data_IF_242578453930
#
_entry.id   IF_242578453930
#
_cell.length_a   1.000
_cell.length_b   1.000
_cell.length_c   1.000
_cell.angle_alpha   90.00
_cell.angle_beta   90.00
_cell.angle_gamma   90.00
#
_symmetry.space_group_name_H-M   'P 1'
#
loop_
_entity.id
_entity.type
_entity.pdbx_description
1 polymer ?
#
# COMPACT_ATOMS: atom_id res chain seq x y z
N UNK A 1 -13.78 26.53 -41.92
CA UNK A 1 -13.01 25.06 -42.19
C UNK A 1 -14.09 24.37 -41.31
N UNK A 2 -14.27 24.77 -40.39
CA UNK A 2 -15.68 24.37 -39.43
C UNK A 2 -17.34 24.52 -39.96
N UNK A 3 -17.03 25.47 -40.55
CA UNK A 3 -18.54 25.65 -41.87
C UNK A 3 -18.27 24.80 -42.46
N UNK A 4 -17.51 24.04 -43.08
CA UNK A 4 -17.52 23.17 -44.17
C UNK A 4 -17.47 21.88 -43.69
N UNK A 5 -17.48 21.16 -42.51
CA UNK A 5 -17.49 20.12 -41.80
C UNK A 5 -19.03 19.63 -41.77
N UNK A 6 -19.64 21.04 -41.10
CA UNK A 6 -20.93 20.51 -41.06
C UNK A 6 -21.97 20.98 -41.93
N UNK A 7 -21.32 20.78 -43.71
CA UNK A 7 -22.06 21.34 -44.97
C UNK A 7 -21.67 19.70 -45.38
N UNK A 8 -20.68 19.24 -45.22
CA UNK A 8 -20.41 18.00 -46.22
C UNK A 8 -18.92 17.08 -45.38
N UNK A 9 -19.58 16.03 -44.74
CA UNK A 9 -19.65 14.81 -43.79
C UNK A 9 -18.25 14.36 -45.05
N UNK A 10 -17.86 13.96 -45.92
CA UNK A 10 -17.17 13.71 -46.83
C UNK A 10 -15.38 14.38 -46.63
N UNK A 11 -15.36 15.57 -46.50
CA UNK A 11 -14.46 16.44 -45.44
C UNK A 11 -14.23 15.90 -44.35
N UNK A 12 -14.51 15.41 -43.36
CA UNK A 12 -14.08 14.92 -41.88
C UNK A 12 -12.44 14.10 -42.53
N UNK A 13 -12.43 13.45 -42.92
CA UNK A 13 -11.51 12.25 -42.85
C UNK A 13 -9.91 13.32 -43.15
N UNK A 14 -10.23 14.46 -43.83
CA UNK A 14 -8.92 14.97 -44.22
C UNK A 14 -9.12 16.77 -43.28
N UNK A 15 -9.83 16.77 -42.55
CA UNK A 15 -9.89 17.88 -41.54
C UNK A 15 -9.53 17.28 -40.35
N UNK A 16 -9.70 15.98 -39.93
CA UNK A 16 -9.03 15.29 -38.32
C UNK A 16 -8.04 15.69 -38.44
N UNK A 17 -7.04 15.15 -39.82
CA UNK A 17 -5.40 14.87 -39.80
C UNK A 17 -5.19 15.99 -39.49
N UNK A 18 -6.08 17.06 -39.22
CA UNK A 18 -4.74 18.40 -39.45
C UNK A 18 -4.60 19.83 -38.10
N UNK A 19 -5.31 19.39 -37.21
CA UNK A 19 -5.54 20.58 -35.92
C UNK A 19 -5.39 20.45 -34.94
N UNK A 20 -4.54 21.20 -34.29
CA UNK A 20 -4.09 20.77 -32.98
C UNK A 20 -5.40 21.63 -31.85
N UNK A 21 -5.92 21.41 -30.86
CA UNK A 21 -6.66 21.87 -30.04
C UNK A 21 -6.35 23.45 -29.18
N UNK A 22 -5.22 23.87 -29.51
CA UNK A 22 -4.53 24.31 -28.68
C UNK A 22 -4.56 25.81 -30.26
N UNK A 23 -4.53 25.46 -31.53
CA UNK A 23 -4.78 26.34 -32.95
C UNK A 23 -6.08 27.06 -32.50
N UNK A 24 -7.30 26.67 -31.73
CA UNK A 24 -8.27 27.20 -31.70
C UNK A 24 -8.51 27.92 -30.31
N UNK A 25 -8.52 29.34 -30.47
CA UNK A 25 -8.67 30.94 -29.23
C UNK A 25 -9.84 30.70 -28.86
N UNK A 26 -10.64 30.02 -29.06
CA UNK A 26 -12.19 29.41 -29.05
C UNK A 26 -12.53 28.41 -28.31
N UNK A 27 -12.93 27.87 -26.96
CA UNK A 27 -13.14 26.89 -25.99
C UNK A 27 -14.14 25.93 -26.98
N UNK A 28 -15.42 26.56 -27.85
CA UNK A 28 -16.01 25.70 -28.42
C UNK A 28 -15.73 25.04 -30.00
N UNK A 29 -14.34 25.70 -30.69
CA UNK A 29 -13.30 25.21 -31.67
C UNK A 29 -12.88 23.84 -31.42
N UNK A 30 -12.09 24.13 -29.93
CA UNK A 30 -11.36 23.10 -29.12
C UNK A 30 -12.16 22.27 -28.96
N UNK A 31 -13.50 22.08 -28.46
CA UNK A 31 -14.49 20.49 -28.13
C UNK A 31 -14.86 20.25 -29.32
N UNK A 32 -14.95 20.94 -30.74
CA UNK A 32 -15.21 20.23 -31.83
C UNK A 32 -14.29 19.79 -32.33
N UNK A 33 -12.92 20.44 -32.37
CA UNK A 33 -11.69 19.08 -32.36
C UNK A 33 -11.40 17.87 -32.17
N UNK A 34 -11.87 18.16 -30.72
CA UNK A 34 -12.02 16.76 -29.69
C UNK A 34 -12.90 15.68 -30.33
N UNK A 35 -14.69 16.72 -30.75
CA UNK A 35 -15.38 15.32 -30.76
C UNK A 35 -14.86 14.97 -32.38
N UNK A 36 -14.41 15.66 -33.42
CA UNK A 36 -14.20 15.00 -34.70
C UNK A 36 -13.26 13.99 -34.63
N UNK A 37 -12.13 14.31 -33.93
CA UNK A 37 -11.06 13.35 -33.38
C UNK A 37 -11.63 11.92 -32.53
N UNK A 38 -12.36 12.30 -31.92
CA UNK A 38 -13.06 10.91 -31.11
C UNK A 38 -13.97 10.34 -32.14
N UNK A 39 -14.50 11.12 -32.89
CA UNK A 39 -15.40 9.89 -33.69
C UNK A 39 -14.45 9.40 -34.99
N UNK A 40 -13.37 9.76 -35.56
CA UNK A 40 -12.14 9.06 -36.55
C UNK A 40 -11.65 8.65 -35.78
N UNK A 41 -11.52 8.32 -34.84
CA UNK A 41 -10.30 7.07 -33.89
C UNK A 41 -11.60 6.32 -33.31
N UNK A 42 -13.06 6.35 -33.43
CA UNK A 42 -13.61 5.16 -33.45
C UNK A 42 -14.22 4.57 -34.74
N UNK A 43 -14.34 5.56 -35.67
CA UNK A 43 -14.41 4.87 -36.86
C UNK A 43 -13.62 3.77 -37.55
N UNK A 44 -12.43 4.22 -37.38
CA UNK A 44 -10.54 3.16 -37.43
C UNK A 44 -10.84 2.27 -36.41
N UNK A 45 -11.63 2.17 -35.20
CA UNK A 45 -11.45 1.05 -34.44
C UNK A 45 -10.18 1.14 -33.80
N UNK A 46 -9.72 2.58 -33.69
CA UNK A 46 -8.31 3.03 -32.84
C UNK A 46 -8.72 3.13 -31.24
N UNK A 47 -8.16 2.38 -30.53
CA UNK A 47 -8.58 3.09 -28.88
C UNK A 47 -7.17 3.30 -28.56
N UNK A 48 -7.24 4.40 -28.19
CA UNK A 48 -5.85 5.59 -27.55
C UNK A 48 -5.97 5.22 -25.99
N UNK A 49 -4.17 4.92 -25.74
CA UNK A 49 -4.29 4.77 -24.39
C UNK A 49 -3.89 6.40 -23.87
N UNK A 50 -3.75 7.11 -24.95
CA UNK A 50 -3.29 8.48 -24.43
C UNK A 50 -4.20 9.41 -25.55
N UNK A 51 -3.86 10.63 -25.04
CA UNK A 51 -4.23 11.73 -26.40
C UNK A 51 -3.09 12.07 -27.52
N UNK A 52 -3.76 12.11 -28.38
CA UNK A 52 -2.79 12.43 -29.66
C UNK A 52 -1.79 13.00 -29.11
N UNK A 53 -0.27 12.75 -29.54
CA UNK A 53 0.57 14.12 -30.04
C UNK A 53 0.14 14.55 -31.10
N UNK A 54 0.09 15.64 -31.93
CA UNK A 54 -0.27 16.33 -32.84
C UNK A 54 0.83 17.42 -32.82
N UNK A 55 1.84 17.17 -34.50
CA UNK A 55 2.90 18.29 -34.90
C UNK A 55 2.52 18.63 -36.21
N UNK A 56 1.89 19.70 -36.73
CA UNK A 56 1.30 20.18 -37.99
C UNK A 56 3.04 20.51 -38.69
N UNK A 57 3.09 20.21 -39.59
CA UNK A 57 3.68 19.74 -40.98
C UNK A 57 3.62 21.41 -41.91
N UNK A 58 2.33 21.62 -42.19
CA UNK A 58 2.14 22.80 -42.71
C UNK A 58 1.29 23.58 -42.79
N UNK A 59 1.14 24.93 -42.69
CA UNK A 59 -0.16 25.50 -41.86
C UNK A 59 0.52 27.06 -42.75
N UNK A 60 0.12 27.41 -44.08
CA UNK A 60 0.30 28.21 -45.06
C UNK A 60 -1.22 28.70 -45.43
N UNK A 61 -1.62 29.57 -45.59
CA UNK A 61 -2.94 30.27 -46.45
C UNK A 61 -2.82 29.90 -47.68
N UNK A 62 -3.79 29.28 -48.06
CA UNK A 62 -4.40 28.92 -49.15
C UNK A 62 -3.72 27.69 -49.41
N UNK A 63 -3.23 27.14 -48.47
CA UNK A 63 -2.72 25.88 -48.86
C UNK A 63 -3.47 24.14 -47.56
N UNK A 64 -3.38 23.28 -48.33
CA UNK A 64 -4.24 22.56 -47.23
C UNK A 64 -3.30 22.12 -45.78
N UNK A 65 -3.57 22.17 -44.82
CA UNK A 65 -3.35 22.02 -43.61
C UNK A 65 -2.73 20.36 -43.52
N UNK A 66 -1.46 20.29 -43.28
CA UNK A 66 -1.02 18.77 -43.08
C UNK A 66 -0.15 18.60 -41.65
N UNK A 67 -0.72 17.30 -41.10
CA UNK A 67 -0.53 17.42 -40.03
C UNK A 67 0.29 15.35 -39.31
N UNK A 68 0.86 15.57 -38.51
CA UNK A 68 0.81 14.24 -38.01
C UNK A 68 0.68 13.82 -36.96
N UNK A 69 -0.68 13.17 -36.49
CA UNK A 69 -0.95 12.52 -35.40
C UNK A 69 -0.69 11.26 -34.90
N UNK A 70 0.32 11.25 -33.94
CA UNK A 70 1.14 10.56 -33.26
C UNK A 70 0.48 9.49 -31.70
N UNK A 71 -0.37 8.24 -32.07
CA UNK A 71 -0.98 7.50 -31.45
C UNK A 71 -0.51 6.17 -30.64
N UNK A 72 -0.65 6.63 -29.35
CA UNK A 72 -0.44 4.87 -28.51
C UNK A 72 -1.43 4.43 -28.49
N UNK A 73 -2.23 3.00 -28.81
CA UNK A 73 -2.97 2.20 -29.63
C UNK A 73 -2.72 1.40 -28.14
N UNK A 74 -3.80 0.79 -27.63
CA UNK A 74 -4.09 -0.39 -26.54
C UNK A 74 -3.07 -1.16 -27.19
N UNK A 75 -2.51 -2.56 -26.23
CA UNK A 75 -1.84 -3.38 -26.95
C UNK A 75 -2.75 -4.69 -27.30
N UNK A 76 -2.23 -5.32 -28.04
CA UNK A 76 -3.34 -6.73 -27.85
C UNK A 76 -2.75 -7.74 -26.96
N UNK A 77 -3.30 -8.25 -26.31
CA UNK A 77 -3.21 -9.08 -25.35
C UNK A 77 -3.03 -10.75 -25.75
N UNK A 78 -2.36 -11.73 -25.86
CA UNK A 78 -2.61 -13.16 -26.07
C UNK A 78 -2.85 -13.57 -24.84
N UNK A 79 -4.25 -14.34 -24.17
CA UNK A 79 -3.91 -15.08 -23.41
C UNK A 79 -3.56 -16.25 -23.35
N UNK A 80 -3.29 -16.34 -22.01
CA UNK A 80 -2.64 -17.97 -21.88
C UNK A 80 -3.67 -19.19 -20.83
N UNK A 81 -3.39 -19.86 -20.49
CA UNK A 81 -3.52 -20.48 -19.66
C UNK A 81 -4.46 -19.70 -17.68
N UNK A 82 -5.75 -19.70 -17.94
CA UNK A 82 -6.16 -18.72 -17.09
C UNK A 82 -7.76 -19.40 -16.29
N UNK A 83 -7.65 -20.92 -17.25
CA UNK A 83 -8.76 -21.77 -15.92
C UNK A 83 -7.78 -22.99 -15.73
N UNK A 84 -8.16 -23.94 -14.90
CA UNK A 84 -7.70 -24.57 -14.31
C UNK A 84 -6.46 -24.46 -13.88
N UNK A 85 -6.18 -23.65 -13.60
CA UNK A 85 -4.87 -23.01 -13.22
C UNK A 85 -4.49 -24.26 -11.54
N UNK A 86 -3.07 -24.88 -11.65
CA UNK A 86 -2.79 -25.54 -10.46
C UNK A 86 -2.37 -25.05 -9.34
N UNK A 87 -2.97 -23.97 -8.31
CA UNK A 87 -2.78 -23.05 -7.26
C UNK A 87 -3.01 -24.01 -6.01
N UNK A 88 -1.51 -24.26 -5.27
CA UNK A 88 -1.73 -25.03 -3.93
C UNK A 88 -2.18 -23.96 -2.97
N UNK A 89 -2.83 -24.28 -1.81
CA UNK A 89 -3.71 -23.87 -1.18
C UNK A 89 -2.88 -23.95 0.02
N UNK A 90 -2.19 -23.53 1.03
CA UNK A 90 -1.39 -23.39 2.11
C UNK A 90 -2.49 -23.99 3.26
N UNK A 91 -1.14 -25.29 3.80
CA UNK A 91 -2.11 -26.38 4.86
C UNK A 91 -2.15 -25.14 6.27
N UNK A 92 -3.27 -25.05 6.67
CA UNK A 92 -3.02 -24.50 7.84
C UNK A 92 -3.10 -25.38 8.86
N UNK A 93 -2.20 -25.19 10.00
CA UNK A 93 -1.84 -25.73 11.25
C UNK A 93 -2.00 -24.67 12.37
N UNK A 94 -2.66 -24.62 13.05
CA UNK A 94 -3.04 -24.15 14.72
C UNK A 94 -2.44 -25.02 15.68
N UNK A 95 -0.95 -24.58 16.03
CA UNK A 95 -0.15 -25.62 17.17
C UNK A 95 -0.62 -24.65 18.38
N UNK A 96 -0.41 -26.06 19.76
CA UNK A 96 -0.84 -25.46 20.95
C UNK A 96 0.42 -23.79 21.58
N UNK A 97 1.39 -24.00 20.69
CA UNK A 97 2.31 -23.37 21.25
C UNK A 97 1.77 -21.46 20.38
N UNK A 98 1.35 -21.58 19.35
CA UNK A 98 0.37 -20.63 18.89
C UNK A 98 -0.42 -19.97 19.60
N UNK A 99 -1.56 -20.55 20.65
CA UNK A 99 -2.38 -20.44 21.41
C UNK A 99 -1.75 -20.13 22.85
N UNK A 100 -0.84 -20.56 23.13
CA UNK A 100 0.24 -20.38 24.26
C UNK A 100 0.78 -19.13 24.05
N UNK A 101 0.68 -18.54 22.94
CA UNK A 101 1.75 -16.95 22.27
C UNK A 101 0.85 -16.41 22.86
N UNK A 102 -0.18 -16.47 22.01
CA UNK A 102 -1.61 -15.64 22.25
C UNK A 102 -2.01 -15.18 23.74
N UNK A 103 -2.21 -16.42 24.74
CA UNK A 103 -2.21 -16.27 25.86
C UNK A 103 -1.26 -15.34 26.97
N UNK A 104 0.19 -15.41 26.51
CA UNK A 104 1.11 -14.70 27.03
C UNK A 104 0.71 -13.52 26.57
N UNK A 105 0.44 -13.17 25.30
CA UNK A 105 0.21 -11.37 25.16
C UNK A 105 -1.18 -11.00 25.87
N UNK A 106 -1.57 -11.70 26.01
CA UNK A 106 -3.37 -11.76 27.47
C UNK A 106 -2.35 -11.42 28.48
N UNK A 107 -1.75 -11.86 29.15
CA UNK A 107 -0.86 -12.21 30.17
C UNK A 107 0.13 -11.04 30.54
N UNK A 108 0.46 -10.42 29.56
CA UNK A 108 1.50 -9.36 29.35
C UNK A 108 0.81 -7.94 29.39
N UNK A 109 -0.65 -7.92 29.31
CA UNK A 109 -0.99 -6.77 29.05
C UNK A 109 -2.00 -6.59 30.47
N UNK A 110 -2.21 -7.72 31.03
CA UNK A 110 -2.85 -7.68 32.48
C UNK A 110 -1.51 -7.13 33.45
N UNK A 111 -0.26 -7.00 33.36
CA UNK A 111 0.67 -7.40 34.14
C UNK A 111 0.65 -5.81 34.73
N UNK A 112 1.19 -5.80 36.22
CA UNK A 112 1.14 -4.64 36.93
C UNK A 112 2.55 -4.45 37.08
N UNK A 113 2.87 -3.62 36.72
CA UNK A 113 4.65 -2.78 37.28
C UNK A 113 4.37 -2.57 38.65
N UNK A 114 5.41 -3.23 39.30
CA UNK A 114 5.83 -3.46 41.24
C UNK A 114 7.14 -2.84 41.32
N UNK A 115 6.71 -2.39 42.32
CA UNK A 115 8.49 -1.74 42.81
C UNK A 115 9.07 -3.01 43.03
N UNK A 116 10.44 -3.01 42.57
CA UNK A 116 11.38 -4.21 42.88
C UNK A 116 11.68 -4.46 44.49
N UNK A 117 12.28 -5.37 45.43
CA UNK A 117 12.89 -5.00 46.36
C UNK A 117 13.70 -4.98 46.77
N UNK A 118 14.41 -4.34 48.07
CA UNK A 118 15.23 -3.06 48.02
C UNK A 118 16.19 -4.41 47.70
N UNK A 119 18.20 -3.98 47.50
CA UNK A 119 18.45 -4.72 46.61
C UNK A 119 18.44 -5.73 45.69
N UNK A 120 17.24 -5.79 44.77
CA UNK A 120 17.17 -6.39 43.77
C UNK A 120 17.98 -5.55 42.42
N UNK A 121 18.25 -6.92 41.62
CA UNK A 121 19.14 -6.49 40.87
C UNK A 121 18.47 -6.88 39.29
N UNK A 122 18.61 -5.69 38.11
CA UNK A 122 17.98 -5.29 36.94
C UNK A 122 18.30 -7.03 36.13
N UNK A 123 16.98 -7.65 35.98
CA UNK A 123 16.77 -8.19 34.79
C UNK A 123 16.01 -7.87 33.87
N UNK A 124 16.04 -8.93 32.71
CA UNK A 124 15.71 -9.15 31.60
C UNK A 124 14.35 -8.59 31.14
N UNK A 125 13.38 -7.65 30.94
CA UNK A 125 11.84 -7.22 31.10
C UNK A 125 11.44 -6.34 31.96
N UNK A 126 12.81 -5.76 33.00
CA UNK A 126 12.40 -4.84 33.96
C UNK A 126 12.27 -3.71 33.46
N UNK A 127 11.40 -2.74 33.82
CA UNK A 127 10.85 -1.57 33.56
C UNK A 127 12.01 -0.60 35.07
N UNK A 128 13.02 -0.21 34.33
CA UNK A 128 14.14 0.85 34.83
C UNK A 128 13.96 2.62 34.88
N UNK A 129 13.80 3.25 35.59
CA UNK A 129 14.00 4.66 35.55
C UNK A 129 15.87 4.85 35.90
N UNK A 130 16.40 5.40 34.67
CA UNK A 130 17.92 5.46 34.63
C UNK A 130 18.22 6.73 34.46
N UNK A 131 19.60 7.83 35.09
CA UNK A 131 20.23 9.14 34.45
C UNK A 131 21.08 8.29 33.41
N UNK A 132 21.62 9.00 32.64
CA UNK A 132 22.67 8.77 31.66
C UNK A 132 23.36 10.03 31.12
N UNK A 133 24.81 9.33 31.26
CA UNK A 133 25.70 10.33 30.45
C UNK A 133 26.37 9.75 29.19
N UNK A 134 26.16 10.45 28.19
CA UNK A 134 27.34 9.34 26.55
C UNK A 134 28.55 10.55 26.66
N UNK A 135 29.36 9.64 26.48
CA UNK A 135 31.13 10.30 26.23
C UNK A 135 31.13 9.43 25.27
N UNK A 136 31.81 10.33 23.62
CA UNK A 136 32.54 10.21 22.67
C UNK A 136 33.89 10.49 22.76
N UNK A 137 34.80 9.58 22.52
CA UNK A 137 36.49 10.03 22.92
C UNK A 137 36.59 10.96 23.87
N UNK A 138 36.11 10.86 25.31
CA UNK A 138 36.06 11.15 26.30
C UNK A 138 35.25 12.73 26.50
N UNK A 139 34.68 13.32 25.25
CA UNK A 139 33.75 14.50 25.04
C UNK A 139 31.99 13.91 25.18
N UNK A 140 31.64 14.65 25.91
CA UNK A 140 30.07 14.56 26.34
C UNK A 140 29.68 15.02 25.03
N UNK A 141 28.59 14.50 24.45
CA UNK A 141 27.83 15.30 22.81
C UNK A 141 26.55 15.15 23.50
N UNK A 142 25.83 16.05 22.66
CA UNK A 142 24.49 16.59 22.31
C UNK A 142 23.60 15.49 22.08
N UNK A 143 22.28 15.11 23.27
CA UNK A 143 21.59 14.11 23.00
C UNK A 143 21.94 13.12 23.55
N UNK A 144 23.08 13.11 24.08
CA UNK A 144 23.61 12.25 25.18
C UNK A 144 23.35 11.78 26.38
N UNK A 145 22.39 12.83 26.83
CA UNK A 145 22.31 13.19 29.00
C UNK A 145 20.55 12.71 28.85
N UNK A 146 20.38 11.80 29.39
CA UNK A 146 19.20 11.63 30.06
C UNK A 146 18.71 11.88 31.78
N UNK A 147 17.67 12.04 32.20
CA UNK A 147 17.35 12.00 33.38
C UNK A 147 16.16 11.45 33.65
N UNK A 148 16.35 10.61 35.10
CA UNK A 148 14.86 9.89 35.05
C UNK A 148 14.08 9.09 33.87
N UNK A 149 15.15 8.67 33.16
CA UNK A 149 14.89 8.16 31.65
C UNK A 149 14.09 6.52 31.78
N UNK A 150 12.84 6.08 31.22
CA UNK A 150 12.38 5.04 31.36
C UNK A 150 12.39 4.55 30.89
N UNK A 151 13.35 3.02 30.69
CA UNK A 151 13.72 2.28 29.77
C UNK A 151 13.21 0.93 30.28
N UNK A 152 12.68 0.12 29.49
CA UNK A 152 12.46 -1.57 29.23
C UNK A 152 13.99 -1.95 28.98
N UNK A 153 14.50 -2.87 29.92
CA UNK A 153 15.71 -3.75 29.61
C UNK A 153 14.55 -5.13 28.50
N UNK A 154 15.72 -5.18 27.73
CA UNK A 154 15.65 -6.31 26.41
C UNK A 154 14.81 -5.76 25.51
N UNK A 155 14.05 -3.91 25.71
CA UNK A 155 13.69 -3.41 24.49
C UNK A 155 14.03 -3.47 23.55
N UNK A 156 15.17 -3.37 23.24
CA UNK A 156 16.33 -2.50 21.70
C UNK A 156 16.15 -1.22 21.75
N UNK A 157 15.36 -0.61 22.75
CA UNK A 157 15.06 0.67 22.14
C UNK A 157 16.33 1.71 22.30
N UNK A 158 16.93 1.78 22.55
CA UNK A 158 18.84 2.30 23.04
C UNK A 158 19.53 1.03 22.00
N UNK A 159 20.97 1.45 21.93
CA UNK A 159 21.79 0.93 20.96
C UNK A 159 22.19 -0.23 20.90
N UNK A 160 22.50 -0.94 20.39
CA UNK A 160 22.93 -2.35 20.46
C UNK A 160 23.80 -2.98 21.30
N UNK A 161 23.57 -3.80 22.63
CA UNK A 161 24.71 -3.77 23.89
C UNK A 161 24.63 -2.98 24.61
N UNK A 162 23.89 -1.87 25.03
CA UNK A 162 23.32 -1.21 25.97
C UNK A 162 22.65 -1.60 27.08
N UNK A 163 21.58 -2.67 26.49
CA UNK A 163 20.46 -2.58 28.00
C UNK A 163 21.41 -4.07 28.54
N UNK A 164 22.02 -4.94 27.79
CA UNK A 164 22.74 -6.06 27.75
C UNK A 164 23.53 -5.89 28.96
N UNK A 165 24.14 -4.69 28.83
CA UNK A 165 25.09 -4.57 30.04
C UNK A 165 24.89 -3.95 31.44
N UNK A 166 23.17 -3.03 31.74
CA UNK A 166 23.01 -3.01 32.99
C UNK A 166 22.20 -4.51 33.72
N UNK A 167 21.38 -5.31 32.92
CA UNK A 167 21.32 -6.55 33.87
C UNK A 167 22.54 -7.19 34.88
N UNK A 168 22.15 -7.27 35.81
CA UNK A 168 22.47 -7.60 37.00
C UNK A 168 22.59 -6.19 38.02
N UNK A 169 22.46 -4.94 37.59
CA UNK A 169 22.81 -3.68 37.95
C UNK A 169 21.55 -3.30 39.57
N UNK A 170 22.29 -2.51 40.80
CA UNK A 170 21.46 -1.99 41.55
C UNK A 170 21.13 -1.21 41.35
N UNK A 171 19.82 -0.53 42.42
CA UNK A 171 19.25 0.85 42.34
C UNK A 171 20.18 1.58 43.39
N UNK A 172 20.85 2.67 42.32
CA UNK A 172 21.62 3.81 43.04
C UNK A 172 23.04 3.33 42.50
N UNK A 173 23.22 2.21 41.91
CA UNK A 173 24.72 1.43 41.25
C UNK A 173 25.39 2.49 40.12
N UNK A 174 26.12 3.29 39.54
CA UNK A 174 26.50 3.73 38.33
C UNK A 174 27.43 2.47 37.78
N UNK A 175 27.00 2.55 36.53
CA UNK A 175 27.65 1.77 35.62
C UNK A 175 28.08 2.10 34.60
N UNK A 176 29.33 1.84 34.08
CA UNK A 176 29.95 2.30 32.88
C UNK A 176 29.79 1.82 31.46
N UNK A 177 28.66 1.90 30.85
CA UNK A 177 28.11 0.89 29.21
C UNK A 177 28.73 1.23 28.39
N UNK A 178 30.01 0.40 28.09
CA UNK A 178 30.27 0.34 26.72
C UNK A 178 29.83 0.06 25.40
N UNK A 179 29.43 0.84 24.39
CA UNK A 179 28.50 0.47 22.94
C UNK A 179 29.37 1.46 21.74
N UNK A 180 29.06 0.25 20.44
CA UNK A 180 29.32 1.41 19.33
C UNK A 180 28.47 1.64 19.06
N UNK A 181 28.23 2.81 18.52
CA UNK A 181 26.89 3.12 17.32
C UNK A 181 26.60 2.44 15.68
N UNK A 182 25.77 2.20 15.63
CA UNK A 182 26.04 1.48 13.95
C UNK A 182 26.64 2.16 12.88
N UNK A 183 26.93 2.23 12.35
CA UNK A 183 27.49 2.67 10.76
C UNK A 183 26.52 3.30 10.51
N UNK A 184 25.07 2.95 10.21
CA UNK A 184 23.52 3.75 9.70
C UNK A 184 22.98 5.09 10.65
N UNK A 185 23.65 5.14 11.71
CA UNK A 185 23.35 6.59 12.67
C UNK A 185 22.54 7.45 11.99
N UNK A 186 21.76 7.80 12.53
CA UNK A 186 20.73 9.24 12.27
C UNK A 186 22.02 10.18 12.25
N UNK A 187 22.70 10.52 13.19
CA UNK A 187 23.40 11.58 13.64
C UNK A 187 25.45 11.40 13.17
N UNK A 188 25.61 11.38 11.66
CA UNK A 188 26.37 11.12 10.90
C UNK A 188 27.87 11.18 12.04
N UNK A 189 27.84 12.28 12.66
CA UNK A 189 29.21 12.35 13.52
C UNK A 189 29.28 11.39 14.64
N UNK A 190 28.11 10.36 15.19
CA UNK A 190 28.23 9.43 16.02
C UNK A 190 28.42 8.18 15.18
N UNK A 191 28.31 8.13 14.19
CA UNK A 191 27.73 6.72 13.24
C UNK A 191 29.32 6.31 13.23
N UNK A 192 29.34 4.96 13.66
CA UNK A 192 30.27 3.58 13.60
C UNK A 192 31.08 4.03 15.15
N UNK A 193 31.11 5.26 15.46
CA UNK A 193 32.02 5.56 16.61
C UNK A 193 32.04 4.79 18.59
N UNK A 194 32.86 4.62 19.12
CA UNK A 194 32.84 3.62 20.40
C UNK A 194 32.34 4.86 21.26
N UNK A 195 31.39 4.73 22.53
CA UNK A 195 30.78 5.26 23.25
C UNK A 195 30.64 4.68 24.36
N UNK A 196 30.91 5.72 25.69
CA UNK A 196 30.78 5.10 27.13
C UNK A 196 29.76 5.91 27.81
N UNK A 197 28.65 5.40 28.07
CA UNK A 197 27.90 5.87 28.68
C UNK A 197 28.00 5.72 30.56
N UNK A 198 27.79 6.85 30.94
CA UNK A 198 27.62 6.32 32.65
C UNK A 198 26.22 6.87 32.89
N UNK A 199 25.75 5.53 33.27
CA UNK A 199 24.52 5.08 33.31
C UNK A 199 24.18 4.92 35.37
N UNK A 200 23.17 5.60 35.98
CA UNK A 200 22.63 5.54 37.52
C UNK A 200 21.45 4.92 37.44
N UNK A 201 21.24 3.86 38.03
CA UNK A 201 19.71 3.08 37.93
C UNK A 201 19.32 3.72 39.45
N UNK A 202 17.80 4.32 38.93
CA UNK A 202 16.95 5.08 40.13
C UNK A 202 15.78 4.82 40.47
N UNK A 203 15.69 3.34 39.65
CA UNK A 203 14.47 2.62 40.25
C UNK A 203 14.32 1.52 39.54
N UNK A 204 13.75 0.82 39.70
CA UNK A 204 13.58 -0.65 39.31
C UNK A 204 12.10 -1.59 39.08
N UNK A 205 11.38 -1.47 38.68
CA UNK A 205 9.98 -1.96 38.54
C UNK A 205 10.09 -3.58 38.01
N UNK A 206 9.57 -4.34 38.25
CA UNK A 206 9.58 -5.69 37.42
C UNK A 206 8.39 -6.07 36.95
N UNK A 207 7.59 -6.68 36.02
CA UNK A 207 5.91 -6.34 36.01
C UNK A 207 5.75 -7.90 36.64
N UNK A 208 4.81 -7.79 37.12
CA UNK A 208 3.58 -9.09 38.12
C UNK A 208 3.28 -9.63 37.14
N UNK A 209 3.00 -10.52 36.41
CA UNK A 209 2.21 -11.06 35.47
C UNK A 209 1.30 -11.90 36.32
N UNK A 210 -0.16 -11.76 36.04
CA UNK A 210 -0.83 -12.41 36.88
C UNK A 210 -0.31 -14.26 36.18
N UNK A 211 -0.86 -15.06 36.71
CA UNK A 211 -1.17 -16.44 36.46
C UNK A 211 -2.37 -16.79 35.36
N UNK A 212 -1.86 -17.81 34.46
CA UNK A 212 -2.97 -18.12 33.26
C UNK A 212 -3.95 -18.85 33.63
N UNK A 213 -5.06 -18.69 34.38
CA UNK A 213 -6.20 -19.52 35.01
C UNK A 213 -7.16 -18.69 34.52
N UNK A 214 -8.13 -19.59 35.28
CA UNK A 214 -9.50 -18.72 34.68
C UNK A 214 -10.14 -17.47 35.51
N UNK A 215 -9.21 -16.93 36.41
CA UNK A 215 -9.47 -15.62 37.01
C UNK A 215 -8.82 -14.50 35.84
N UNK A 216 -7.71 -14.78 34.81
CA UNK A 216 -7.14 -14.10 33.35
C UNK A 216 -8.28 -14.14 32.75
N UNK A 217 -8.83 -15.74 32.16
CA UNK A 217 -9.73 -15.73 31.03
C UNK A 217 -10.96 -14.47 31.17
N UNK A 218 -11.99 -14.45 32.57
CA UNK A 218 -12.75 -13.47 33.04
C UNK A 218 -12.14 -11.82 33.17
N UNK A 219 -10.98 -11.88 33.06
CA UNK A 219 -10.19 -10.26 32.81
C UNK A 219 -10.20 -9.78 31.45
N UNK A 220 -9.90 -11.21 30.66
CA UNK A 220 -9.29 -10.51 28.78
C UNK A 220 -10.78 -10.84 28.48
N UNK A 221 -11.48 -11.79 28.52
CA UNK A 221 -12.55 -11.70 27.59
C UNK A 221 -14.07 -11.89 28.68
N UNK A 222 -15.01 -12.86 27.48
CA UNK A 222 -16.14 -12.63 28.59
C UNK A 222 -16.09 -14.25 28.66
N UNK A 223 -15.33 -14.83 28.57
CA UNK A 223 -15.29 -16.55 29.32
C UNK A 223 -14.88 -16.65 30.19
N UNK A 224 -15.70 -17.93 31.26
CA UNK A 224 -15.67 -17.75 32.51
C UNK A 224 -14.35 -18.97 32.83
N UNK A 225 -13.89 -19.67 31.80
CA UNK A 225 -13.12 -20.76 32.25
C UNK A 225 -11.88 -20.41 31.20
N UNK A 226 -10.38 -20.98 31.17
CA UNK A 226 -8.67 -20.97 30.76
C UNK A 226 -9.60 -21.99 29.59
N UNK A 227 -10.04 -22.95 29.54
CA UNK A 227 -10.53 -23.56 28.33
C UNK A 227 -11.24 -22.92 27.48
N UNK A 228 -12.57 -22.75 28.22
CA UNK A 228 -13.48 -21.79 26.45
C UNK A 228 -12.23 -20.63 25.93
N UNK A 229 -11.64 -19.70 27.26
CA UNK A 229 -10.60 -18.88 26.36
C UNK A 229 -9.54 -19.59 25.10
N UNK A 230 -9.05 -20.55 25.44
CA UNK A 230 -8.12 -21.21 24.36
C UNK A 230 -8.74 -22.07 23.27
N UNK A 231 -9.87 -22.22 23.86
CA UNK A 231 -10.80 -22.84 22.17
C UNK A 231 -11.03 -21.84 21.51
N UNK A 232 -11.55 -20.79 21.80
CA UNK A 232 -11.76 -19.61 21.50
C UNK A 232 -10.56 -18.84 20.53
N UNK A 233 -9.47 -18.39 21.27
CA UNK A 233 -8.42 -18.41 20.24
C UNK A 233 -8.13 -18.90 19.22
N UNK A 234 -7.90 -20.62 19.47
CA UNK A 234 -7.52 -21.47 18.86
C UNK A 234 -8.39 -21.51 17.38
N UNK A 235 -10.00 -21.30 17.73
CA UNK A 235 -11.04 -21.23 16.65
C UNK A 235 -10.58 -19.72 15.53
N UNK A 236 -10.03 -18.25 16.64
CA UNK A 236 -10.19 -17.49 15.77
C UNK A 236 -8.96 -17.52 15.33
N UNK A 237 -7.50 -18.26 15.38
CA UNK A 237 -6.18 -18.12 14.90
C UNK A 237 -6.69 -18.90 13.55
N UNK A 238 -7.28 -20.10 13.44
CA UNK A 238 -7.80 -20.89 12.41
C UNK A 238 -8.61 -20.12 11.30
N UNK A 239 -9.36 -19.58 11.76
CA UNK A 239 -10.19 -18.89 10.77
C UNK A 239 -9.70 -17.39 10.15
N UNK A 240 -8.49 -17.27 10.90
CA UNK A 240 -7.68 -15.93 10.31
C UNK A 240 -6.36 -16.73 9.25
N UNK A 241 -5.85 -17.58 9.56
CA UNK A 241 -5.06 -18.46 9.24
C UNK A 241 -5.82 -19.04 7.96
N UNK A 242 -6.91 -19.48 7.51
CA UNK A 242 -7.71 -20.12 6.68
C UNK A 242 -7.74 -19.13 5.77
N UNK A 243 -8.55 -17.60 6.52
CA UNK A 243 -9.11 -16.55 5.58
C UNK A 243 -7.86 -16.16 4.48
N UNK A 244 -6.47 -16.03 5.23
CA UNK A 244 -5.19 -15.92 4.81
C UNK A 244 -4.76 -16.46 3.40
N UNK A 245 -4.56 -17.79 4.09
CA UNK A 245 -4.95 -18.48 3.18
C UNK A 245 -5.41 -19.23 1.61
N UNK A 246 -6.83 -18.47 1.89
CA UNK A 246 -7.59 -17.96 0.59
C UNK A 246 -7.03 -16.86 -0.34
N UNK A 247 -7.04 -15.89 0.46
CA UNK A 247 -6.89 -14.63 -0.43
C UNK A 247 -5.09 -15.06 -0.73
N UNK A 248 -4.04 -15.72 -0.12
CA UNK A 248 -2.84 -15.81 -0.83
C UNK A 248 -3.08 -16.56 -1.84
N UNK A 249 -4.19 -17.79 -2.10
CA UNK A 249 -4.59 -18.72 -3.50
C UNK A 249 -5.06 -18.34 -4.52
N UNK A 250 -5.97 -16.93 -3.67
CA UNK A 250 -6.78 -16.16 -4.91
C UNK A 250 -5.63 -15.34 -5.35
N UNK A 251 -4.92 -14.82 -4.73
CA UNK A 251 -3.91 -14.06 -5.50
C UNK A 251 -3.15 -14.51 -6.08
N UNK A 252 -2.75 -15.73 -5.88
CA UNK A 252 -1.75 -16.50 -6.82
C UNK A 252 -2.44 -16.98 -8.26
N UNK A 253 -3.75 -17.07 -8.11
CA UNK A 253 -3.79 -17.84 -8.98
C UNK A 253 -4.37 -16.77 -10.08
N UNK A 254 -4.81 -15.49 -9.45
CA UNK A 254 -4.79 -14.08 -11.01
C UNK A 254 -3.16 -13.92 -10.90
N UNK A 255 -1.84 -14.34 -10.18
CA UNK A 255 -0.53 -13.59 -10.65
C UNK A 255 -0.08 -15.03 -11.94
N UNK A 256 -0.52 -16.47 -11.42
CA UNK A 256 -0.31 -17.05 -12.35
C UNK A 256 -0.80 -16.85 -14.22
N UNK A 257 -2.27 -16.44 -14.08
CA UNK A 257 -3.12 -16.11 -14.90
C UNK A 257 -2.15 -14.84 -15.79
N UNK A 258 -1.34 -14.03 -15.20
CA UNK A 258 -0.80 -12.79 -15.81
C UNK A 258 -0.06 -12.53 -15.83
N UNK A 259 0.90 -14.20 -15.83
CA UNK A 259 2.03 -14.65 -15.84
C UNK A 259 1.67 -15.57 -17.23
N UNK A 260 0.65 -15.97 -17.54
CA UNK A 260 0.79 -16.45 -18.64
C UNK A 260 0.48 -16.08 -19.39
N UNK A 261 0.10 -14.61 -19.60
CA UNK A 261 -0.19 -13.38 -20.98
C UNK A 261 0.98 -12.99 -21.20
N UNK A 262 1.25 -13.12 -23.02
CA UNK A 262 2.03 -12.01 -23.46
C UNK A 262 1.74 -11.16 -24.07
N UNK A 263 1.49 -9.35 -23.71
CA UNK A 263 1.55 -8.18 -24.09
C UNK A 263 2.93 -7.40 -23.86
N UNK A 264 2.76 -6.74 -24.99
CA UNK A 264 3.71 -5.74 -25.06
C UNK A 264 3.31 -4.52 -24.51
N UNK A 265 3.18 -3.46 -23.49
CA UNK A 265 2.78 -3.10 -22.21
C UNK A 265 3.90 -1.69 -22.90
N UNK A 266 2.92 -0.75 -23.79
CA UNK A 266 3.47 0.90 -23.66
C UNK A 266 3.91 1.23 -22.78
N UNK A 267 5.08 1.86 -22.54
CA UNK A 267 5.90 3.00 -21.19
C UNK A 267 4.60 3.82 -20.82
N UNK A 268 3.63 4.22 -21.63
CA UNK A 268 3.46 5.51 -20.51
C UNK A 268 1.83 4.96 -20.53
N UNK A 269 1.56 3.73 -20.27
CA UNK A 269 0.76 2.56 -19.64
C UNK A 269 1.36 2.88 -18.21
N UNK A 270 2.69 2.18 -17.95
CA UNK A 270 3.36 2.11 -16.76
C UNK A 270 3.39 3.52 -16.10
N UNK A 271 3.98 4.61 -17.11
CA UNK A 271 3.95 5.73 -16.24
C UNK A 271 2.39 6.71 -15.58
N UNK A 272 1.88 6.25 -16.45
CA UNK A 272 0.02 6.78 -15.60
C UNK A 272 -0.28 5.78 -14.51
N UNK A 273 0.45 4.73 -14.57
CA UNK A 273 0.15 3.87 -13.31
C UNK A 273 0.59 4.17 -11.98
N UNK A 274 2.02 4.18 -12.45
CA UNK A 274 3.13 5.04 -11.23
C UNK A 274 2.44 5.93 -10.80
N UNK A 275 2.24 7.23 -11.36
CA UNK A 275 1.53 8.61 -11.57
C UNK A 275 0.13 8.46 -10.49
N UNK A 276 -0.92 7.30 -10.72
CA UNK A 276 -2.18 7.13 -9.76
C UNK A 276 -1.41 6.24 -8.84
N UNK A 277 -0.38 5.66 -8.55
CA UNK A 277 0.18 4.99 -7.27
C UNK A 277 0.37 6.27 -6.25
N UNK A 278 1.40 7.21 -6.96
CA UNK A 278 1.72 7.63 -6.37
C UNK A 278 0.88 9.00 -5.47
N UNK A 279 -0.15 9.09 -6.90
CA UNK A 279 -1.19 9.74 -5.75
C UNK A 279 -2.20 9.15 -5.09
N UNK A 280 -2.51 7.97 -4.98
CA UNK A 280 -2.87 6.80 -3.86
C UNK A 280 -2.59 7.21 -2.43
N UNK A 281 -0.94 7.17 -2.86
CA UNK A 281 -0.07 7.19 -1.26
C UNK A 281 0.11 8.80 -0.63
N UNK A 282 -0.13 9.82 -1.84
CA UNK A 282 -0.43 10.83 -1.30
C UNK A 282 -1.89 11.40 -0.44
N UNK A 283 -3.12 11.18 -1.15
CA UNK A 283 -4.04 10.85 -0.52
C UNK A 283 -4.05 10.17 0.91
N UNK A 284 -3.35 8.81 0.95
CA UNK A 284 -3.65 7.89 1.91
C UNK A 284 -2.73 8.96 3.31
N UNK A 285 -1.45 9.28 2.75
CA UNK A 285 -0.39 10.76 3.80
C UNK A 285 -1.68 11.32 4.39
N UNK A 286 -2.27 12.46 3.41
CA UNK A 286 -3.06 13.43 3.51
C UNK A 286 -4.25 13.02 4.87
N UNK A 287 -4.93 12.00 4.74
CA UNK A 287 -5.40 11.44 5.91
C UNK A 287 -4.96 11.20 6.85
N UNK A 288 -3.61 11.03 7.14
CA UNK A 288 -2.93 10.70 8.48
C UNK A 288 -2.67 12.03 8.61
N UNK A 289 -2.55 13.04 8.23
CA UNK A 289 -1.95 14.57 8.14
C UNK A 289 -0.53 14.59 7.97
N UNK A 290 -0.22 14.41 7.31
CA UNK A 290 1.13 14.21 6.90
C UNK A 290 1.06 14.58 5.00
N UNK A 291 2.14 15.42 4.67
CA UNK A 291 2.16 16.13 3.12
C UNK A 291 3.31 14.56 2.60
N UNK A 292 3.01 14.44 0.94
CA UNK A 292 4.12 13.85 0.39
C UNK A 292 5.21 14.44 0.54
N UNK A 293 5.63 15.41 0.36
CA UNK A 293 6.58 16.36 0.22
C UNK A 293 7.77 16.07 1.27
N UNK A 294 7.04 15.63 2.92
CA UNK A 294 7.36 16.12 3.99
C UNK A 294 7.88 14.22 4.37
N UNK A 295 6.81 13.62 3.77
CA UNK A 295 7.16 12.12 4.11
C UNK A 295 8.37 11.61 2.69
N UNK A 296 8.59 12.31 2.07
CA UNK A 296 9.90 12.34 0.98
C UNK A 296 11.41 12.60 1.57
N UNK A 297 11.22 13.75 2.14
CA UNK A 297 12.09 14.44 3.65
C UNK A 297 12.49 13.20 4.38
N UNK A 298 11.30 12.60 5.24
CA UNK A 298 11.59 12.02 6.63
C UNK A 298 12.56 10.91 5.54
N UNK A 299 12.07 10.08 4.85
CA UNK A 299 12.11 9.12 3.77
C UNK A 299 14.17 9.26 3.18
N UNK A 300 14.47 10.42 3.11
CA UNK A 300 15.79 10.41 2.58
C UNK A 300 15.45 10.26 1.21
N UNK A 301 14.81 10.92 0.64
CA UNK A 301 14.05 9.86 -0.87
C UNK A 301 13.22 11.01 -1.98
N UNK A 302 13.37 11.14 -3.01
CA UNK A 302 13.17 12.30 -3.67
C UNK A 302 11.56 11.18 -4.49
N UNK A 303 11.09 11.90 -5.55
CA UNK A 303 10.08 11.73 -5.94
C UNK A 303 10.42 10.63 -7.86
N UNK A 304 11.68 10.93 -7.88
CA UNK A 304 12.63 10.09 -9.18
C UNK A 304 11.79 8.85 -8.90
N UNK A 305 12.97 8.56 -7.23
CA UNK A 305 13.57 7.46 -7.01
C UNK A 305 12.24 6.88 -6.85
N UNK A 306 10.64 7.34 -6.09
CA UNK A 306 9.76 6.98 -5.69
C UNK A 306 9.12 6.38 -6.94
N UNK A 307 9.16 7.22 -8.02
CA UNK A 307 8.43 6.59 -9.61
C UNK A 307 9.35 5.07 -9.94
N UNK A 308 10.30 5.06 -9.59
CA UNK A 308 11.17 4.18 -10.35
C UNK A 308 11.30 2.66 -9.11
N UNK A 309 10.78 3.36 -7.90
CA UNK A 309 10.72 2.02 -7.01
C UNK A 309 9.21 1.65 -7.13
N UNK A 310 8.47 2.43 -7.70
CA UNK A 310 7.13 1.48 -8.17
C UNK A 310 6.53 1.10 -9.65
N UNK A 311 7.81 1.43 -10.77
CA UNK A 311 7.84 0.83 -11.79
C UNK A 311 7.24 -0.62 -11.97
N UNK A 312 7.75 -1.80 -10.87
CA UNK A 312 7.83 -2.66 -11.64
C UNK A 312 6.28 -3.07 -11.18
N UNK A 313 6.12 -2.49 -9.92
CA UNK A 313 4.64 -2.72 -9.42
C UNK A 313 3.48 -2.41 -10.37
N UNK A 314 3.81 -1.17 -11.10
CA UNK A 314 2.68 -0.41 -11.78
C UNK A 314 2.93 -1.16 -12.91
N UNK A 315 3.64 -1.80 -13.68
CA UNK A 315 4.19 -2.93 -14.82
C UNK A 315 3.07 -4.45 -14.58
N UNK A 316 3.69 -4.31 -13.45
CA UNK A 316 2.88 -5.82 -12.82
C UNK A 316 1.06 -6.01 -13.08
N UNK A 317 0.37 -4.67 -12.28
CA UNK A 317 -0.50 -4.33 -12.14
C UNK A 317 -1.13 -4.00 -13.47
N UNK A 318 -0.71 -3.25 -14.20
CA UNK A 318 -1.43 -2.64 -15.94
C UNK A 318 -1.54 -4.18 -16.29
N UNK A 319 -0.26 -4.94 -16.59
CA UNK A 319 -0.08 -6.61 -16.87
C UNK A 319 -1.80 -6.81 -16.55
N UNK A 320 -2.18 -7.11 -15.15
CA UNK A 320 -3.23 -7.61 -14.57
C UNK A 320 -4.75 -7.35 -15.06
N UNK A 321 -4.37 -5.51 -15.05
CA UNK A 321 -5.83 -5.18 -15.65
C UNK A 321 -6.17 -5.77 -16.99
N UNK A 322 -4.85 -5.64 -18.00
CA UNK A 322 -5.08 -6.16 -19.12
C UNK A 322 -5.63 -7.58 -19.44
N UNK A 323 -5.04 -8.27 -18.61
CA UNK A 323 -5.18 -9.75 -18.37
C UNK A 323 -6.48 -9.88 -18.16
N UNK A 324 -7.33 -9.54 -16.79
CA UNK A 324 -8.77 -9.50 -16.67
C UNK A 324 -9.75 -8.71 -17.20
N UNK A 325 -9.66 -7.89 -18.47
CA UNK A 325 -10.07 -7.21 -19.22
C UNK A 325 -10.51 -8.47 -20.15
N UNK A 326 -9.25 -8.55 -20.95
CA UNK A 326 -9.02 -9.55 -22.30
C UNK A 326 -9.95 -11.06 -21.87
N UNK A 327 -9.98 -11.28 -20.63
CA UNK A 327 -10.51 -12.40 -19.79
C UNK A 327 -11.97 -11.99 -19.77
N UNK A 328 -12.52 -11.46 -19.61
CA UNK A 328 -13.90 -10.73 -19.57
C UNK A 328 -14.48 -10.38 -21.47
N UNK A 329 -13.53 -10.49 -22.25
CA UNK A 329 -14.18 -10.27 -23.45
C UNK A 329 -14.36 -11.85 -23.75
N UNK A 330 -12.64 -12.88 -23.79
CA UNK A 330 -13.03 -13.92 -24.14
C UNK A 330 -14.00 -15.08 -23.46
N UNK A 331 -14.21 -14.65 -22.02
CA UNK A 331 -15.93 -15.33 -21.31
C UNK A 331 -17.04 -14.63 -21.73
N UNK A 332 -17.22 -13.32 -21.93
CA UNK A 332 -18.54 -12.36 -22.57
C UNK A 332 -19.36 -11.89 -20.92
N UNK A 333 -17.79 -11.55 -19.80
CA UNK A 333 -18.47 -10.83 -18.67
C UNK A 333 -18.95 -9.70 -18.61
N UNK A 334 -19.97 -9.67 -18.68
CA UNK A 334 -20.77 -8.24 -18.28
C UNK A 334 -21.03 -7.53 -17.09
N UNK A 335 -21.35 -6.27 -16.79
CA UNK A 335 -21.73 -5.48 -15.88
C UNK A 335 -22.89 -5.39 -15.72
N UNK A 336 -23.67 -5.62 -15.13
CA UNK A 336 -24.78 -5.60 -14.72
C UNK A 336 -25.43 -4.19 -13.77
N UNK A 337 -26.33 -3.89 -14.23
CA UNK A 337 -26.88 -2.71 -13.17
C UNK A 337 -27.00 -3.10 -11.15
N UNK A 338 -27.50 -4.33 -11.04
CA UNK A 338 -27.13 -4.84 -9.26
C UNK A 338 -25.53 -5.19 -9.16
N UNK A 339 -24.62 -5.32 -10.33
CA UNK A 339 -23.41 -5.18 -9.44
C UNK A 339 -22.65 -3.80 -9.70
N UNK A 340 -23.11 -2.72 -10.25
CA UNK A 340 -22.67 -1.73 -9.88
C UNK A 340 -23.47 -1.00 -8.29
N UNK A 341 -24.45 -1.11 -7.86
CA UNK A 341 -25.72 -1.13 -7.21
C UNK A 341 -24.89 -1.59 -5.71
N UNK A 342 -24.39 -2.91 -5.61
CA UNK A 342 -23.63 -3.77 -4.27
C UNK A 342 -22.46 -2.91 -4.52
N UNK A 343 -21.36 -2.46 -5.86
CA UNK A 343 -20.12 -2.09 -4.99
C UNK A 343 -20.76 -0.93 -4.61
N UNK A 344 -21.58 0.13 -5.04
CA UNK A 344 -21.97 1.55 -4.21
C UNK A 344 -22.15 1.41 -2.90
N UNK A 345 -22.73 0.42 -2.83
CA UNK A 345 -23.38 -0.05 -1.43
C UNK A 345 -22.56 -1.05 -0.47
N UNK A 346 -21.06 -1.50 -1.02
CA UNK A 346 -20.32 -1.62 -0.28
C UNK A 346 -18.79 -0.54 -0.18
N UNK A 347 -19.35 0.69 -0.95
CA UNK A 347 -18.02 1.46 -0.86
C UNK A 347 -18.56 2.91 0.72
N UNK A 348 -20.27 2.77 0.10
CA UNK A 348 -20.92 3.55 0.73
C UNK A 348 -20.75 2.95 2.33
N UNK A 349 -20.33 1.59 2.55
CA UNK A 349 -20.83 1.25 3.91
C UNK A 349 -19.35 0.83 4.28
N UNK A 350 -18.39 1.14 3.62
CA UNK A 350 -16.50 1.49 4.26
C UNK A 350 -16.38 2.90 4.36
N UNK A 351 -16.97 4.03 3.77
CA UNK A 351 -16.95 5.41 3.95
C UNK A 351 -17.71 5.95 5.28
N UNK A 352 -18.89 5.02 6.08
CA UNK A 352 -19.91 5.53 6.53
C UNK A 352 -20.80 6.45 6.38
N UNK A 353 -20.87 6.39 4.87
CA UNK A 353 -21.89 7.36 3.99
C UNK A 353 -23.39 6.37 3.64
N UNK A 354 -24.35 7.07 2.66
CA UNK A 354 -25.23 6.33 2.36
C UNK A 354 -25.29 5.90 0.31
N UNK A 355 -26.05 4.76 0.44
CA UNK A 355 -25.48 4.39 -1.14
C UNK A 355 -26.13 5.61 -2.34
N UNK A 356 -26.75 6.65 -1.65
CA UNK A 356 -27.16 7.38 -2.56
C UNK A 356 -26.14 8.60 -2.72
N UNK A 357 -25.64 9.17 -1.60
CA UNK A 357 -24.47 10.50 -1.76
C UNK A 357 -23.24 9.54 -2.23
N UNK A 358 -22.73 8.22 -2.38
CA UNK A 358 -21.46 7.77 -3.06
C UNK A 358 -22.19 7.66 -4.29
N UNK A 359 -23.44 7.29 -4.84
CA UNK A 359 -23.97 7.10 -6.32
C UNK A 359 -24.07 8.75 -6.99
N UNK A 360 -24.16 9.52 -6.55
CA UNK A 360 -24.15 11.25 -6.44
C UNK A 360 -23.05 12.16 -7.01
N UNK A 361 -22.04 11.74 -5.87
CA UNK A 361 -20.47 11.92 -6.06
C UNK A 361 -19.74 11.13 -7.28
N UNK A 362 -20.32 9.99 -7.65
CA UNK A 362 -20.01 9.22 -8.55
C UNK A 362 -20.16 9.62 -10.07
N UNK A 363 -21.76 10.06 -10.26
CA UNK A 363 -22.62 11.06 -11.43
C UNK A 363 -21.98 11.87 -11.82
N UNK A 364 -22.10 13.14 -10.55
CA UNK A 364 -21.20 14.43 -10.26
C UNK A 364 -19.59 14.53 -11.44
N UNK A 365 -19.08 13.60 -10.79
CA UNK A 365 -17.47 13.48 -11.30
C UNK A 365 -17.15 12.72 -12.61
N UNK A 366 -18.16 12.30 -13.35
CA UNK A 366 -18.04 11.54 -14.49
C UNK A 366 -17.25 10.14 -14.79
N UNK A 367 -17.59 9.70 -13.14
CA UNK A 367 -17.10 8.32 -12.70
C UNK A 367 -17.52 6.92 -12.88
N UNK A 368 -18.47 6.90 -13.72
CA UNK A 368 -19.43 5.38 -13.42
C UNK A 368 -18.49 5.00 -14.64
N UNK A 369 -17.80 5.04 -15.35
CA UNK A 369 -17.07 4.34 -16.38
C UNK A 369 -16.13 3.47 -16.03
N UNK A 370 -15.72 3.97 -14.75
CA UNK A 370 -14.44 3.97 -13.76
C UNK A 370 -14.47 2.29 -12.72
N UNK A 371 -15.77 3.39 -12.34
CA UNK A 371 -16.72 1.79 -11.38
C UNK A 371 -17.07 0.59 -12.46
N UNK A 372 -17.60 0.77 -13.52
CA UNK A 372 -18.09 -0.23 -14.24
C UNK A 372 -16.57 -1.07 -14.60
N UNK A 373 -15.62 -0.64 -15.02
CA UNK A 373 -14.26 -0.66 -15.38
C UNK A 373 -13.79 -1.68 -13.55
N UNK A 374 -13.64 -1.03 -12.98
CA UNK A 374 -13.26 -1.80 -11.79
C UNK A 374 -14.28 -3.30 -11.22
N UNK A 375 -15.77 -2.52 -11.48
CA UNK A 375 -16.83 -3.97 -11.36
C UNK A 375 -16.32 -4.89 -11.97
N UNK A 376 -15.98 -4.76 -13.45
CA UNK A 376 -15.48 -5.62 -14.26
C UNK A 376 -14.66 -6.89 -14.13
N UNK A 377 -13.69 -5.92 -13.93
CA UNK A 377 -12.08 -6.96 -13.42
C UNK A 377 -12.16 -7.40 -12.08
N UNK A 378 -13.34 -7.37 -11.34
CA UNK A 378 -13.84 -7.91 -9.97
C UNK A 378 -14.27 -8.92 -10.45
N UNK A 379 -15.20 -8.99 -11.30
CA UNK A 379 -16.22 -10.04 -11.26
C UNK A 379 -14.55 -11.18 -12.08
N UNK A 380 -14.48 -10.54 -13.35
CA UNK A 380 -13.56 -11.45 -13.80
C UNK A 380 -12.45 -12.47 -13.33
N UNK A 381 -11.90 -11.41 -11.79
CA UNK A 381 -10.87 -11.64 -11.45
C UNK A 381 -11.38 -13.34 -10.36
N UNK A 382 -12.74 -12.91 -10.12
CA UNK A 382 -13.96 -14.02 -8.89
C UNK A 382 -13.91 -14.84 -10.01
N UNK A 383 -14.22 -15.18 -11.29
CA UNK A 383 -14.36 -16.19 -12.21
C UNK A 383 -13.02 -16.97 -12.97
N UNK A 384 -11.99 -16.29 -12.74
CA UNK A 384 -10.92 -17.09 -12.75
C UNK A 384 -10.53 -17.84 -11.52
N UNK A 385 -10.79 -17.08 -10.07
CA UNK A 385 -10.67 -17.69 -9.17
C UNK A 385 -11.81 -19.27 -8.86
N UNK A 386 -13.03 -19.12 -9.30
CA UNK A 386 -13.66 -20.21 -9.15
C UNK A 386 -13.43 -21.46 -10.22
N UNK A 387 -12.69 -20.96 -11.12
CA UNK A 387 -12.23 -22.09 -12.31
C UNK A 387 -10.43 -22.55 -11.80
N UNK A 388 -10.17 -22.02 -10.93
CA UNK A 388 -8.74 -23.14 -10.46
C UNK A 388 -9.14 -25.02 -10.37
N UNK A 389 -7.67 -25.48 -10.60
CA UNK A 389 -7.81 -26.89 -10.39
C UNK A 389 -8.17 -27.20 -8.88
N UNK A 390 -9.35 -27.75 -8.53
CA UNK A 390 -9.94 -28.58 -7.28
C UNK A 390 -8.56 -29.36 -7.03
#
# INVERSE_FOLDING_TARGET
>A
MLGSILIDSECLPQIVEQLKPDDFYIRQNREAFQTIYTMFSMSQKIDPVTRPSVDIETLEEGKDLVFKATVTPRPEVKLGDYKGLNVPKNEVSITDEDVEKQLKTFQDRQGKLVDAPEGAEVKDGDFTTLDFKGFVDGEAFDGGEGKDYPLQIGSNSFIPGFEDQLVGAKIGEERDVNVKFPEEYHAKELAGKDATFKCTIRSIKTKELPAIDDELAKKVSKFETLDELKADIRKNLEENAERTAENDQKSAAIEMATNNITVDIPAVMIDNRVTAMIQEMAMRLEQQGMKLEQYLQYAGTDIAKLREQYRETAEKNVKTDLMLEEVAKAEDIKVEAKDLDEEVAAMAAAYGATPQQVQKIIKEQGRIGDLAASVLRKKTAQFIIDNIAK
#
